data_IF_002353649014
#
_entry.id   IF_002353649014
#
_cell.length_a   1.000
_cell.length_b   1.000
_cell.length_c   1.000
_cell.angle_alpha   90.00
_cell.angle_beta   90.00
_cell.angle_gamma   90.00
#
_symmetry.space_group_name_H-M   'P 1'
#
loop_
_entity.id
_entity.type
_entity.pdbx_description
1 polymer ?
#
# COMPACT_ATOMS: atom_id res chain seq x y z
N UNK A 1 8.39 13.08 -11.30
CA UNK A 1 8.78 12.14 -9.90
C UNK A 1 9.42 10.72 -9.83
N UNK A 2 10.05 10.31 -9.10
CA UNK A 2 10.44 9.11 -9.00
C UNK A 2 10.05 8.13 -7.92
N UNK A 3 9.82 6.91 -8.45
CA UNK A 3 9.64 5.92 -7.34
C UNK A 3 10.29 4.91 -6.88
N UNK A 4 10.85 4.84 -5.81
CA UNK A 4 11.40 3.29 -5.58
C UNK A 4 10.92 3.20 -4.47
N UNK A 5 11.90 2.08 -4.18
CA UNK A 5 11.50 1.19 -2.86
C UNK A 5 12.38 2.30 -1.42
N UNK A 6 12.32 1.98 -0.15
CA UNK A 6 12.83 2.93 0.69
C UNK A 6 14.11 2.11 0.71
N UNK A 7 15.29 2.93 1.22
CA UNK A 7 16.05 1.79 1.21
C UNK A 7 17.22 2.72 2.46
N UNK A 8 17.31 3.54 2.75
CA UNK A 8 17.56 3.91 3.55
C UNK A 8 17.00 4.35 4.45
N UNK A 9 17.69 4.95 6.00
CA UNK A 9 16.90 4.52 7.29
C UNK A 9 15.90 6.70 7.12
N UNK A 10 16.60 7.34 6.88
CA UNK A 10 15.93 8.61 6.72
C UNK A 10 15.10 8.33 5.34
N UNK A 11 14.85 7.57 4.26
CA UNK A 11 14.02 7.56 3.38
C UNK A 11 12.66 6.88 4.04
N UNK A 12 12.91 5.91 4.98
CA UNK A 12 12.02 5.14 5.64
C UNK A 12 11.53 5.97 6.61
N UNK A 13 11.98 6.43 7.26
CA UNK A 13 11.73 7.59 8.31
C UNK A 13 10.58 8.62 7.40
N UNK A 14 10.71 8.91 6.39
CA UNK A 14 10.08 10.12 5.58
C UNK A 14 8.99 9.34 5.54
N UNK A 15 8.71 8.05 4.95
CA UNK A 15 7.74 7.84 4.36
C UNK A 15 6.58 7.31 5.32
N UNK A 16 7.18 6.64 6.70
CA UNK A 16 6.52 6.58 7.68
C UNK A 16 5.61 7.62 8.60
N UNK A 17 6.46 8.75 8.64
CA UNK A 17 6.06 10.10 9.28
C UNK A 17 4.76 10.13 8.11
N UNK A 18 5.35 10.30 6.53
CA UNK A 18 3.66 10.69 6.24
C UNK A 18 2.45 9.41 6.16
N UNK A 19 2.97 8.70 6.34
CA UNK A 19 1.99 7.65 6.69
C UNK A 19 1.34 7.61 7.70
N UNK A 20 2.19 7.92 8.84
CA UNK A 20 1.75 8.23 10.34
C UNK A 20 0.62 9.52 10.42
N UNK A 21 0.95 10.46 9.31
CA UNK A 21 0.55 12.01 9.55
C UNK A 21 -0.56 11.74 9.42
N UNK A 22 -1.06 10.80 8.42
CA UNK A 22 -2.33 10.81 7.75
C UNK A 22 -3.33 9.74 8.26
N UNK A 23 -2.86 8.97 9.40
CA UNK A 23 -3.60 7.80 10.37
C UNK A 23 -3.32 6.61 9.82
N UNK A 24 -2.69 6.43 8.90
CA UNK A 24 -2.43 4.74 9.16
C UNK A 24 -1.58 4.13 9.85
N UNK A 25 -2.06 3.47 10.54
CA UNK A 25 -1.74 2.09 11.33
C UNK A 25 -0.49 1.60 10.98
N UNK A 26 0.62 2.30 11.22
CA UNK A 26 1.75 1.51 11.10
C UNK A 26 2.44 1.33 12.75
N UNK A 27 1.90 2.09 13.55
CA UNK A 27 2.33 1.85 14.51
C UNK A 27 2.41 -0.02 15.22
N UNK A 28 3.83 0.06 16.51
CA UNK A 28 4.22 -1.21 16.70
C UNK A 28 4.86 -1.86 15.60
N UNK A 29 4.89 -2.93 15.21
CA UNK A 29 5.32 -4.12 14.82
C UNK A 29 5.31 -3.39 13.01
N UNK A 30 4.29 -3.02 12.66
CA UNK A 30 4.30 -2.06 11.30
C UNK A 30 5.67 -1.55 10.55
N UNK A 31 5.98 -0.85 11.13
CA UNK A 31 7.24 -0.46 10.54
C UNK A 31 8.03 -1.32 10.16
N UNK A 32 8.31 -2.30 11.05
CA UNK A 32 9.73 -3.67 10.87
C UNK A 32 9.17 -4.47 10.13
N UNK A 33 7.98 -4.63 10.12
CA UNK A 33 7.79 -5.73 8.94
C UNK A 33 7.14 -5.34 7.91
N UNK A 34 7.31 -3.91 7.31
CA UNK A 34 6.73 -3.84 6.17
C UNK A 34 7.75 -3.09 5.44
N UNK A 35 7.16 -3.27 4.05
CA UNK A 35 8.27 -2.71 2.93
C UNK A 35 7.83 -1.44 3.16
N UNK A 36 8.52 -0.03 2.47
CA UNK A 36 7.75 1.49 2.24
C UNK A 36 8.38 1.87 0.75
N UNK A 37 7.39 1.86 0.08
CA UNK A 37 7.66 3.03 -0.99
C UNK A 37 7.18 4.24 -1.27
N UNK A 38 7.91 5.17 -1.78
CA UNK A 38 8.24 6.73 -1.98
C UNK A 38 8.24 6.54 -3.31
N UNK A 39 7.34 8.26 -3.33
CA UNK A 39 7.44 8.56 -4.78
C UNK A 39 7.90 9.70 -4.65
N UNK A 40 8.74 10.34 -5.16
CA UNK A 40 9.81 11.43 -4.99
C UNK A 40 9.97 12.66 -6.39
N UNK A 41 9.39 13.72 -5.63
CA UNK A 41 9.47 14.69 -6.84
C UNK A 41 11.09 15.41 -6.75
N UNK A 42 11.50 15.33 -7.52
CA UNK A 42 13.39 15.93 -7.64
C UNK A 42 13.16 17.42 -8.24
N UNK A 43 12.01 17.91 -8.22
CA UNK A 43 12.02 18.81 -9.07
C UNK A 43 12.12 20.21 -8.05
N UNK A 44 11.79 19.67 -7.13
CA UNK A 44 11.76 20.44 -5.56
C UNK A 44 12.56 21.41 -5.63
N UNK A 45 12.42 22.41 -4.76
CA UNK A 45 14.01 23.60 -5.17
C UNK A 45 14.74 23.17 -3.49
N UNK A 46 14.05 22.38 -2.71
CA UNK A 46 15.14 22.41 -2.01
C UNK A 46 15.66 20.61 -1.90
N UNK A 47 15.94 19.86 -3.15
CA UNK A 47 15.91 19.14 -3.34
C UNK A 47 15.07 18.21 -3.75
N UNK A 48 14.67 17.14 -3.22
CA UNK A 48 14.06 15.64 -3.63
C UNK A 48 12.98 16.40 -2.82
N UNK A 49 11.72 16.06 -2.77
CA UNK A 49 10.67 15.74 -1.46
C UNK A 49 9.51 14.94 -2.09
N UNK A 50 9.03 14.37 -0.93
CA UNK A 50 8.69 13.06 -1.01
C UNK A 50 7.24 13.34 -1.25
N UNK A 51 6.63 13.09 -2.49
CA UNK A 51 5.15 13.59 -2.99
C UNK A 51 3.87 12.15 -2.20
N UNK A 52 4.51 10.98 -1.90
CA UNK A 52 3.49 10.12 -1.43
C UNK A 52 4.64 8.76 -1.18
N UNK A 53 3.73 8.09 -0.53
CA UNK A 53 4.17 7.03 0.01
C UNK A 53 3.00 5.82 -0.14
N UNK A 54 3.57 4.43 0.18
CA UNK A 54 3.05 3.30 0.23
C UNK A 54 3.97 2.00 1.54
N UNK A 55 2.63 1.34 1.70
CA UNK A 55 3.60 0.26 2.85
C UNK A 55 2.91 -0.74 2.34
N UNK A 56 3.44 -2.26 2.31
CA UNK A 56 3.35 -3.28 1.77
C UNK A 56 3.42 -4.02 3.00
N UNK A 57 2.95 -5.24 3.40
CA UNK A 57 3.78 -6.76 3.90
C UNK A 57 4.84 -7.32 3.32
N UNK A 58 5.21 -8.41 3.88
CA UNK A 58 5.75 -8.82 3.46
C UNK A 58 5.38 -10.25 2.13
N UNK A 59 6.02 -10.74 1.18
CA UNK A 59 5.79 -11.41 0.21
C UNK A 59 5.06 -12.68 1.29
N UNK A 60 3.91 -13.28 0.94
CA UNK A 60 3.52 -14.56 1.67
C UNK A 60 3.88 -15.24 0.82
N UNK A 61 3.08 -16.92 1.07
CA UNK A 61 3.14 -17.89 0.95
C UNK A 61 2.12 -17.63 -0.56
N UNK A 62 2.35 -18.45 -2.00
CA UNK A 62 1.86 -18.09 -3.18
C UNK A 62 1.74 -16.79 -3.50
N UNK A 63 2.70 -16.23 -3.46
CA UNK A 63 3.51 -14.90 -3.83
C UNK A 63 2.34 -13.93 -3.79
N UNK A 64 1.87 -13.94 -2.61
CA UNK A 64 0.90 -12.64 -2.16
C UNK A 64 1.54 -11.94 -1.28
N UNK A 65 1.29 -10.46 -1.45
CA UNK A 65 1.85 -9.72 -0.98
C UNK A 65 0.17 -8.46 -1.04
N UNK A 66 0.55 -7.94 0.94
CA UNK A 66 -0.49 -7.20 1.34
C UNK A 66 -0.40 -6.06 1.01
N UNK A 67 -1.04 -5.11 0.38
CA UNK A 67 -1.08 -3.69 0.35
C UNK A 67 -1.74 -2.84 1.46
N UNK A 68 -1.04 -2.07 2.47
CA UNK A 68 -1.50 -2.19 4.22
C UNK A 68 -1.82 -0.15 4.16
N UNK A 69 -1.19 0.56 2.96
CA UNK A 69 -1.62 1.86 3.09
C UNK A 69 -1.03 2.68 2.02
N UNK A 70 -1.43 3.79 1.78
CA UNK A 70 -0.71 5.04 0.39
C UNK A 70 -1.44 6.39 1.31
N UNK A 71 -0.48 6.96 1.36
CA UNK A 71 -0.36 8.30 1.59
C UNK A 71 0.12 9.34 0.40
N UNK A 72 -0.65 10.72 0.05
CA UNK A 72 -0.38 11.37 -0.79
C UNK A 72 0.17 12.64 -0.42
N UNK A 73 1.34 13.19 -0.16
CA UNK A 73 1.54 14.38 0.58
C UNK A 73 1.10 15.99 -0.05
N UNK A 74 0.40 16.37 1.26
CA UNK A 74 -0.20 17.82 0.90
C UNK A 74 0.58 18.74 -0.19
N UNK A 75 -0.45 18.88 -1.14
CA UNK A 75 0.51 19.93 -1.86
C UNK A 75 1.10 19.61 -2.94
N UNK A 76 1.09 18.02 -2.87
CA UNK A 76 1.07 17.19 -4.16
C UNK A 76 -0.01 17.26 -4.81
N UNK A 77 -0.39 17.30 -4.44
CA UNK A 77 -1.98 16.52 -4.08
C UNK A 77 -2.57 16.41 -5.91
N UNK A 78 -2.29 15.84 -6.05
CA UNK A 78 -3.20 15.85 -7.60
C UNK A 78 -3.63 14.45 -7.81
N UNK A 79 -4.67 14.66 -8.51
CA UNK A 79 -4.95 13.81 -9.55
C UNK A 79 -4.41 12.74 -9.83
N UNK A 80 -4.85 11.67 -9.40
CA UNK A 80 -4.03 10.18 -9.72
C UNK A 80 -2.69 10.02 -8.90
N UNK A 81 -2.37 10.74 -8.26
CA UNK A 81 -0.57 10.18 -7.68
C UNK A 81 -1.34 8.76 -6.70
N UNK A 82 -2.48 9.20 -6.19
CA UNK A 82 -2.45 7.74 -5.24
C UNK A 82 -2.61 6.59 -5.96
N UNK A 83 -3.47 6.34 -7.67
CA UNK A 83 -3.39 5.40 -8.40
C UNK A 83 -2.03 5.62 -8.91
N UNK A 84 -1.14 6.10 -9.02
CA UNK A 84 0.33 5.75 -9.63
C UNK A 84 1.06 4.74 -8.63
N UNK A 85 1.03 5.50 -7.35
CA UNK A 85 1.74 4.52 -6.54
C UNK A 85 1.02 3.32 -6.04
N UNK A 86 -0.06 2.97 -6.73
CA UNK A 86 -0.36 1.61 -6.67
C UNK A 86 0.07 0.54 -7.60
N UNK A 87 0.05 1.48 -9.16
CA UNK A 87 0.53 0.68 -10.20
C UNK A 87 2.09 0.73 -10.33
N UNK A 88 2.75 1.74 -9.65
CA UNK A 88 4.24 1.64 -9.41
C UNK A 88 4.50 0.16 -8.58
N UNK A 89 3.54 0.16 -6.84
CA UNK A 89 4.03 -0.67 -6.08
C UNK A 89 3.60 -2.08 -6.69
N UNK A 90 2.65 -2.33 -7.78
CA UNK A 90 2.55 -3.28 -8.20
C UNK A 90 3.59 -3.93 -9.20
N UNK A 91 4.48 -3.21 -10.13
CA UNK A 91 5.25 -3.06 -10.85
C UNK A 91 6.39 -3.53 -9.99
N UNK A 92 6.94 -2.95 -8.89
CA UNK A 92 7.63 -3.43 -8.58
C UNK A 92 7.82 -4.81 -7.73
N UNK A 93 6.73 -5.12 -7.32
CA UNK A 93 6.24 -6.16 -6.69
C UNK A 93 6.34 -7.35 -7.93
N UNK A 94 5.90 -7.16 -8.97
CA UNK A 94 6.11 -8.04 -9.72
C UNK A 94 7.33 -8.65 -10.12
N UNK A 95 7.96 -7.46 -10.28
CA UNK A 95 9.41 -7.75 -10.63
C UNK A 95 10.18 -8.95 -9.45
N UNK A 96 10.01 -8.58 -8.21
CA UNK A 96 10.22 -9.33 -6.92
C UNK A 96 9.65 -10.66 -7.07
N UNK A 97 8.84 -10.76 -8.10
CA UNK A 97 8.27 -12.48 -7.80
C UNK A 97 7.04 -12.63 -7.67
N UNK A 98 6.36 -11.52 -6.89
CA UNK A 98 4.82 -11.80 -6.59
C UNK A 98 4.07 -12.15 -7.62
N UNK A 99 2.74 -12.63 -6.86
CA UNK A 99 1.78 -13.02 -8.34
C UNK A 99 0.97 -11.80 -7.51
N UNK A 100 0.38 -11.65 -6.60
CA UNK A 100 -0.91 -10.94 -6.62
C UNK A 100 -0.50 -10.07 -5.64
N UNK A 101 -1.22 -8.98 -5.21
CA UNK A 101 -1.65 -7.78 -4.55
C UNK A 101 -2.86 -7.79 -4.09
N UNK A 102 -2.93 -7.65 -2.65
CA UNK A 102 -4.43 -7.81 -2.41
C UNK A 102 -4.15 -6.78 -0.93
N UNK A 103 -5.34 -6.10 -0.63
CA UNK A 103 -5.87 -4.94 0.20
C UNK A 103 -7.52 -5.03 0.30
N UNK A 104 -7.81 -4.55 1.36
CA UNK A 104 -8.52 -4.33 2.05
C UNK A 104 -9.25 -2.76 2.13
N UNK A 105 -10.28 -2.57 1.57
CA UNK A 105 -11.18 -0.78 2.07
C UNK A 105 -10.78 -0.79 2.87
N UNK A 106 -9.74 0.87 3.22
CA UNK A 106 -9.85 1.22 4.41
C UNK A 106 -9.47 2.81 4.31
N UNK A 107 -11.01 3.30 4.30
CA UNK A 107 -10.71 4.61 4.36
C UNK A 107 -9.34 5.51 5.23
N UNK A 108 -9.06 5.27 6.30
CA UNK A 108 -8.08 5.96 7.04
C UNK A 108 -6.64 5.12 6.19
N UNK A 109 -6.92 4.05 5.70
CA UNK A 109 -5.15 3.83 5.02
C UNK A 109 -5.58 4.45 3.81
N UNK A 110 -5.87 5.09 3.59
CA UNK A 110 -5.91 5.75 1.79
C UNK A 110 -6.33 4.38 0.70
N UNK A 111 -6.84 3.58 1.73
CA UNK A 111 -7.37 2.18 0.15
C UNK A 111 -8.81 2.44 0.06
N UNK A 112 -9.02 3.43 -0.50
CA UNK A 112 -10.53 3.80 -0.67
C UNK A 112 -11.47 2.98 -2.21
N UNK A 113 -11.95 2.11 -2.38
CA UNK A 113 -12.90 1.65 -2.73
C UNK A 113 -12.61 2.12 -4.33
N UNK A 114 -12.63 3.14 -4.43
CA UNK A 114 -12.73 3.50 -5.81
C UNK A 114 -11.44 3.98 -6.10
N UNK A 115 -10.30 4.50 -5.32
CA UNK A 115 -9.03 3.97 -5.88
C UNK A 115 -8.46 2.48 -6.34
N UNK A 116 -8.74 1.31 -5.57
CA UNK A 116 -8.79 0.34 -6.04
C UNK A 116 -9.04 -0.15 -7.15
N UNK A 117 -10.18 0.32 -7.23
CA UNK A 117 -10.76 0.19 -8.49
C UNK A 117 -10.10 0.40 -9.78
N UNK A 118 -9.86 2.19 -9.51
CA UNK A 118 -9.00 2.67 -10.65
C UNK A 118 -7.89 1.88 -11.01
N UNK A 119 -7.30 1.47 -10.04
CA UNK A 119 -6.15 0.99 -10.10
C UNK A 119 -5.80 -0.80 -11.08
N UNK A 120 -7.29 -1.08 -10.87
CA UNK A 120 -7.72 -2.49 -11.15
C UNK A 120 -7.61 -3.71 -10.53
N UNK A 121 -7.99 -3.44 -9.23
CA UNK A 121 -8.34 -4.26 -8.58
C UNK A 121 -9.79 -4.91 -8.45
N UNK A 122 -9.88 -6.07 -8.35
CA UNK A 122 -11.79 -6.41 -7.83
C UNK A 122 -11.49 -7.13 -6.74
N UNK A 123 -13.27 -7.03 -6.19
CA UNK A 123 -13.44 -8.09 -5.48
C UNK A 123 -12.72 -9.19 -5.36
N UNK A 124 -12.03 -10.00 -4.09
CA UNK A 124 -11.70 -11.24 -4.13
C UNK A 124 -12.84 -12.02 -4.14
N UNK A 125 -13.17 -13.05 -4.67
CA UNK A 125 -14.19 -14.19 -4.13
C UNK A 125 -14.24 -14.63 -2.66
N UNK A 126 -15.14 -15.20 -2.37
CA UNK A 126 -14.76 -15.01 -1.17
C UNK A 126 -14.17 -16.56 -0.77
N UNK A 127 -13.55 -16.61 -0.15
CA UNK A 127 -12.81 -18.44 0.10
C UNK A 127 -11.74 -18.47 0.16
N UNK A 128 -11.01 -17.57 -0.90
CA UNK A 128 -9.75 -18.44 -0.78
C UNK A 128 -8.66 -17.91 -0.31
N UNK A 129 -7.73 -17.99 -0.42
CA UNK A 129 -6.98 -18.22 0.48
C UNK A 129 -6.28 -16.86 1.49
N UNK A 130 -7.37 -16.20 1.01
CA UNK A 130 -7.19 -15.18 2.04
C UNK A 130 -6.80 -15.78 3.40
N UNK A 131 -7.13 -16.79 3.88
CA UNK A 131 -7.25 -17.04 5.16
C UNK A 131 -5.70 -16.99 5.25
N UNK A 132 -4.63 -17.42 4.44
CA UNK A 132 -3.49 -17.26 5.18
C UNK A 132 -3.03 -15.75 5.69
N UNK A 133 -3.72 -14.44 4.76
CA UNK A 133 -3.27 -13.30 4.56
C UNK A 133 -3.82 -12.78 6.33
N UNK A 134 -4.42 -13.82 7.23
CA UNK A 134 -5.16 -13.73 8.02
C UNK A 134 -4.74 -13.66 9.27
N UNK A 135 -5.28 -12.44 9.58
CA UNK A 135 -4.57 -12.28 10.83
C UNK A 135 -6.16 -13.16 11.70
N UNK A 136 -5.86 -13.18 12.70
CA UNK A 136 -7.17 -13.35 13.24
C UNK A 136 -8.42 -12.60 12.81
N UNK A 137 -9.18 -13.18 12.92
CA UNK A 137 -10.46 -12.92 12.97
C UNK A 137 -10.71 -12.98 13.63
N UNK A 138 -11.20 -11.74 14.64
CA UNK A 138 -11.70 -11.84 15.81
C UNK A 138 -13.21 -11.88 15.63
N UNK A 139 -13.62 -12.35 14.40
CA UNK A 139 -14.85 -12.58 14.18
C UNK A 139 -15.88 -11.69 14.69
N UNK A 140 -15.84 -10.57 13.69
CA UNK A 140 -17.03 -10.12 13.73
C UNK A 140 -17.32 -10.26 12.30
N UNK A 141 -18.47 -10.87 12.79
CA UNK A 141 -19.10 -11.64 11.72
C UNK A 141 -20.20 -10.22 10.51
N UNK A 142 -20.35 -10.65 9.57
CA UNK A 142 -20.57 -9.93 8.85
C UNK A 142 -20.07 -8.84 7.83
N UNK A 143 -19.03 -8.76 8.37
CA UNK A 143 -18.09 -7.90 7.22
C UNK A 143 -17.27 -8.87 6.78
N UNK A 144 -17.82 -10.38 6.12
CA UNK A 144 -17.27 -10.81 5.41
C UNK A 144 -17.33 -10.14 3.91
N UNK A 145 -17.96 -9.71 3.99
CA UNK A 145 -17.95 -8.96 2.28
C UNK A 145 -17.38 -7.98 2.02
N UNK A 146 -16.56 -7.20 3.17
CA UNK A 146 -15.72 -6.28 3.11
C UNK A 146 -14.82 -6.75 2.44
N UNK A 147 -14.41 -8.02 1.99
CA UNK A 147 -13.59 -8.14 2.08
C UNK A 147 -12.32 -8.22 1.67
N UNK A 148 -11.57 -8.86 1.19
CA UNK A 148 -10.07 -8.39 0.39
C UNK A 148 -10.43 -8.18 -1.29
N UNK A 149 -9.75 -6.96 -1.86
CA UNK A 149 -9.52 -6.96 -3.15
C UNK A 149 -8.20 -7.56 -3.67
N UNK A 150 -8.26 -8.03 -4.98
CA UNK A 150 -6.69 -8.42 -5.50
C UNK A 150 -6.94 -7.78 -6.59
N UNK A 151 -5.65 -7.86 -6.66
CA UNK A 151 -4.95 -7.27 -8.23
C UNK A 151 -3.80 -8.33 -8.91
N UNK A 152 -4.07 -8.95 -10.04
CA UNK A 152 -3.14 -9.82 -10.23
C UNK A 152 -2.42 -9.69 -11.14
N UNK A 153 -0.83 -9.93 -10.37
CA UNK A 153 0.67 -9.30 -11.15
C UNK A 153 0.99 -10.16 -12.27
#
# INVERSE_FOLDING_TARGET
MVFRGCRSPWERRAVGELLAGQGIPLAGRGVWGADLFGLWDLTALAGEALAGGAATGPLGDGGEVQLRGIAVAAGAGHQGLGRRLVCEVADSLRARGAARLVARPDDRAGLTPALLRSAGFVPAGGGHARAQVSAPRTGVPGDGESSWWELEL
#
